data_IF_881290520355
#
_entry.id   IF_881290520355
#
_cell.length_a   1.000
_cell.length_b   1.000
_cell.length_c   1.000
_cell.angle_alpha   90.00
_cell.angle_beta   90.00
_cell.angle_gamma   90.00
#
_symmetry.space_group_name_H-M   'P 1'
#
loop_
_entity.id
_entity.type
_entity.pdbx_description
1 polymer ?
#
# COMPACT_ATOMS: atom_id res chain seq x y z
N UNK A 1 -0.13 -36.34 -15.50
CA UNK A 1 -0.77 -34.52 -14.24
C UNK A 1 -0.65 -33.71 -14.57
N UNK A 2 -1.16 -32.64 -15.86
CA UNK A 2 -1.09 -31.36 -15.82
C UNK A 2 -1.54 -30.80 -14.73
N UNK A 3 -0.28 -29.73 -14.50
CA UNK A 3 -0.34 -28.94 -13.54
C UNK A 3 -1.23 -28.15 -14.14
N UNK A 4 -2.68 -27.58 -13.69
CA UNK A 4 -3.27 -26.84 -13.76
C UNK A 4 -2.89 -25.35 -13.17
N UNK A 5 -2.07 -25.08 -13.58
CA UNK A 5 -1.58 -23.43 -13.38
C UNK A 5 -2.78 -22.88 -13.57
N UNK A 6 -3.56 -22.05 -12.29
CA UNK A 6 -4.53 -21.56 -11.83
C UNK A 6 -4.07 -20.23 -12.73
N UNK A 7 -4.66 -19.98 -13.88
CA UNK A 7 -4.06 -18.66 -14.90
C UNK A 7 -4.88 -17.64 -14.52
N UNK A 8 -4.47 -17.16 -13.37
CA UNK A 8 -5.22 -15.85 -13.22
C UNK A 8 -4.79 -15.33 -14.83
N UNK A 9 -6.28 -15.16 -15.18
CA UNK A 9 -6.08 -14.50 -16.48
C UNK A 9 -6.06 -12.68 -16.02
N UNK A 10 -5.30 -12.27 -15.31
CA UNK A 10 -4.82 -10.87 -15.15
C UNK A 10 -4.41 -10.27 -16.61
N UNK A 11 -5.40 -9.91 -17.47
CA UNK A 11 -5.42 -9.47 -18.77
C UNK A 11 -4.13 -8.24 -18.18
N UNK A 12 -3.09 -8.53 -19.15
CA UNK A 12 -1.92 -7.82 -19.14
C UNK A 12 -2.01 -6.61 -19.69
N UNK A 13 -2.74 -6.51 -20.22
CA UNK A 13 -2.98 -4.92 -20.59
C UNK A 13 -3.24 -4.15 -19.73
N UNK A 14 -4.00 -4.62 -18.61
CA UNK A 14 -4.53 -4.15 -17.04
C UNK A 14 -3.44 -3.85 -16.02
N UNK A 15 -2.65 -4.29 -16.21
CA UNK A 15 -1.42 -4.56 -14.88
C UNK A 15 -1.21 -3.04 -14.65
N UNK A 16 -0.61 -2.05 -16.02
CA UNK A 16 0.06 -0.99 -15.57
C UNK A 16 -1.03 -0.11 -15.21
N UNK A 17 -2.56 -0.23 -15.58
CA UNK A 17 -3.49 0.31 -14.99
C UNK A 17 -3.63 0.10 -13.60
N UNK A 18 -3.24 -1.11 -13.00
CA UNK A 18 -3.82 -1.47 -11.56
C UNK A 18 -2.79 -0.88 -10.80
N UNK A 19 -1.25 -1.29 -11.31
CA UNK A 19 -0.23 -0.26 -10.73
C UNK A 19 -0.45 1.41 -10.64
N UNK A 20 -1.18 1.96 -11.41
CA UNK A 20 -1.29 2.94 -11.57
C UNK A 20 -2.16 3.41 -10.20
N UNK A 21 -3.03 2.49 -9.92
CA UNK A 21 -4.21 2.52 -9.11
C UNK A 21 -3.65 2.73 -7.42
N UNK A 22 -2.73 1.67 -7.59
CA UNK A 22 -1.76 0.90 -6.14
C UNK A 22 -1.01 2.43 -5.74
N UNK A 23 -0.47 3.07 -6.50
CA UNK A 23 0.98 3.97 -6.82
C UNK A 23 -0.19 5.46 -6.31
N UNK A 24 -1.38 5.83 -6.70
CA UNK A 24 -2.23 6.59 -6.20
C UNK A 24 -3.27 6.50 -4.99
N UNK A 25 -3.24 5.29 -3.91
CA UNK A 25 -4.11 4.74 -3.47
C UNK A 25 -2.50 4.96 -2.39
N UNK A 26 -1.61 4.56 -2.71
CA UNK A 26 -0.47 4.88 -1.55
C UNK A 26 -0.01 6.39 -1.39
N UNK A 27 -0.45 7.30 -2.59
CA UNK A 27 0.08 8.86 -2.60
C UNK A 27 -0.65 9.40 -1.26
N UNK A 28 -2.40 8.59 -1.76
CA UNK A 28 -3.15 8.96 -0.44
C UNK A 28 -3.49 8.98 0.51
N UNK A 29 -2.52 7.69 1.00
CA UNK A 29 -2.22 6.96 2.34
C UNK A 29 -1.20 7.67 2.64
N UNK A 30 -0.13 8.03 1.80
CA UNK A 30 1.05 9.53 2.35
C UNK A 30 0.61 10.64 3.07
N UNK A 31 -0.98 10.88 1.98
CA UNK A 31 -1.55 11.76 3.18
C UNK A 31 -2.11 11.64 4.51
N UNK A 32 -2.72 10.54 4.69
CA UNK A 32 -3.40 10.36 6.31
C UNK A 32 -2.11 10.08 6.46
N UNK A 33 -0.90 9.64 6.83
CA UNK A 33 0.17 9.45 7.84
C UNK A 33 0.27 10.30 7.69
N UNK A 34 0.80 11.58 7.10
CA UNK A 34 0.87 13.11 7.40
C UNK A 34 0.23 13.89 8.37
N UNK A 35 -1.51 13.51 8.08
CA UNK A 35 -1.86 13.77 9.04
C UNK A 35 -2.15 12.97 10.39
N UNK A 36 -1.82 11.87 10.38
CA UNK A 36 -2.02 11.24 11.58
C UNK A 36 -0.65 12.03 12.34
N UNK A 37 0.46 11.93 12.16
CA UNK A 37 1.85 12.73 12.67
C UNK A 37 1.21 13.97 13.03
N UNK A 38 0.08 14.72 12.72
CA UNK A 38 -0.22 16.22 12.88
C UNK A 38 -1.38 15.96 14.37
N UNK A 39 -1.60 14.85 14.55
CA UNK A 39 -2.94 14.49 15.14
C UNK A 39 -2.24 13.68 16.32
N UNK A 40 -0.46 13.19 16.20
CA UNK A 40 -0.11 12.95 17.30
C UNK A 40 0.49 14.10 17.94
N UNK A 41 0.86 15.42 17.67
CA UNK A 41 1.57 16.63 18.27
C UNK A 41 0.62 17.72 18.61
N UNK A 42 -0.49 17.21 18.35
CA UNK A 42 -2.06 18.54 18.95
C UNK A 42 -1.57 18.92 20.38
N UNK A 43 -1.47 20.42 20.62
CA UNK A 43 -1.65 20.71 22.21
C UNK A 43 -3.04 20.70 22.06
N UNK A 44 -3.40 20.67 23.77
CA UNK A 44 -4.62 20.65 24.32
C UNK A 44 -5.20 22.31 24.38
N UNK A 45 -6.45 21.97 23.98
CA UNK A 45 -7.61 22.98 23.97
C UNK A 45 -7.42 23.91 24.63
N UNK A 46 -7.12 23.93 26.27
CA UNK A 46 -7.58 24.24 27.39
C UNK A 46 -6.01 23.81 28.43
N UNK A 47 -5.78 24.52 29.53
CA UNK A 47 -5.33 24.29 30.71
C UNK A 47 -5.59 22.87 31.77
N UNK A 48 -6.60 22.94 31.42
CA UNK A 48 -7.59 21.81 32.24
C UNK A 48 -7.28 20.64 31.92
N UNK A 49 -7.08 19.56 33.06
CA UNK A 49 -6.79 18.21 33.02
C UNK A 49 -7.66 17.33 32.09
N UNK A 50 -8.67 17.66 31.94
CA UNK A 50 -9.64 16.85 30.84
C UNK A 50 -9.19 17.27 29.11
N UNK A 51 -8.49 18.12 29.08
CA UNK A 51 -8.18 19.03 28.01
C UNK A 51 -6.96 18.40 27.97
N UNK A 52 -6.14 18.39 28.47
CA UNK A 52 -4.24 17.72 28.69
C UNK A 52 -4.25 15.80 28.00
N UNK A 53 -5.62 15.48 28.88
CA UNK A 53 -5.81 13.87 28.87
C UNK A 53 -6.41 13.35 27.45
N UNK A 54 -7.22 14.50 27.05
CA UNK A 54 -7.70 14.43 25.67
C UNK A 54 -6.65 14.40 24.57
N UNK A 55 -6.02 15.47 24.82
CA UNK A 55 -4.68 15.47 23.47
C UNK A 55 -3.97 14.71 23.71
N UNK A 56 -3.61 13.74 25.06
CA UNK A 56 -2.45 12.86 24.54
C UNK A 56 -3.27 11.15 24.57
N UNK A 57 -4.76 11.49 24.67
CA UNK A 57 -5.29 10.14 24.21
C UNK A 57 -4.94 9.65 22.07
N UNK A 58 -5.51 11.35 21.94
CA UNK A 58 -5.85 11.37 20.57
C UNK A 58 -4.34 11.32 20.08
N UNK A 59 -3.33 12.08 20.34
CA UNK A 59 -1.72 11.77 20.00
C UNK A 59 -1.71 10.14 20.19
N UNK A 60 -1.45 9.62 21.12
CA UNK A 60 -1.21 8.14 21.12
C UNK A 60 -1.89 6.94 20.17
N UNK A 61 -3.66 7.62 19.84
CA UNK A 61 -4.11 6.70 18.97
C UNK A 61 -3.87 7.02 17.22
N UNK A 62 -3.24 8.04 17.15
CA UNK A 62 -3.12 8.87 15.77
C UNK A 62 -1.29 8.11 15.58
N UNK A 63 -0.62 8.47 16.88
CA UNK A 63 0.87 7.46 16.38
C UNK A 63 1.59 6.59 15.90
N UNK A 64 2.59 6.04 16.26
CA UNK A 64 3.11 4.55 15.27
C UNK A 64 3.36 3.40 16.24
N UNK A 65 2.53 3.37 17.58
CA UNK A 65 2.06 2.17 18.41
C UNK A 65 1.52 1.12 17.28
N UNK A 66 1.47 0.05 17.90
CA UNK A 66 0.45 -1.33 17.35
C UNK A 66 -0.52 -1.29 17.14
N UNK A 67 -1.26 -0.77 15.67
CA UNK A 67 -2.91 -0.89 15.88
C UNK A 67 -3.61 0.43 15.89
N UNK A 68 -2.12 1.63 16.02
CA UNK A 68 -2.45 2.81 15.89
C UNK A 68 -2.38 3.53 14.82
N UNK A 69 -3.22 5.03 14.17
CA UNK A 69 -3.45 5.04 13.10
C UNK A 69 -2.20 5.37 12.02
N UNK A 70 -1.08 5.62 12.38
CA UNK A 70 0.05 5.68 11.29
C UNK A 70 0.96 4.34 11.38
N UNK A 71 0.72 3.56 12.40
CA UNK A 71 1.23 1.93 12.51
C UNK A 71 0.18 1.19 11.03
N UNK A 72 -0.96 1.37 11.00
CA UNK A 72 -2.04 0.89 10.18
C UNK A 72 -1.84 1.36 8.84
N UNK A 73 -1.54 2.65 8.54
CA UNK A 73 -1.35 2.97 7.52
C UNK A 73 -0.25 2.48 6.94
N UNK A 74 1.21 2.77 8.05
CA UNK A 74 2.27 2.45 7.20
C UNK A 74 2.44 0.72 6.77
N UNK A 75 1.39 -0.02 7.12
CA UNK A 75 1.01 -0.95 6.63
C UNK A 75 0.30 -1.23 5.82
N UNK A 76 -0.48 -0.74 5.68
CA UNK A 76 -1.12 -0.61 4.33
C UNK A 76 -0.13 -0.22 2.78
N UNK A 77 0.61 0.97 3.12
CA UNK A 77 1.66 1.48 2.41
C UNK A 77 2.30 0.10 1.67
N UNK A 78 2.68 -0.45 2.94
CA UNK A 78 4.05 -1.82 2.80
C UNK A 78 3.32 -2.70 1.68
N UNK A 79 2.10 -3.41 2.18
CA UNK A 79 1.03 -4.52 1.70
C UNK A 79 1.01 -3.50 0.17
N UNK A 80 0.67 -2.37 -0.02
CA UNK A 80 0.50 -1.88 -1.82
C UNK A 80 1.58 -1.93 -2.80
N UNK A 81 2.68 -1.78 -2.06
CA UNK A 81 4.51 -1.33 -2.78
C UNK A 81 4.21 -3.00 -3.23
N UNK A 82 4.24 -4.31 -2.04
CA UNK A 82 4.52 -5.38 -2.17
C UNK A 82 3.48 -6.17 -3.54
N UNK A 83 2.09 -5.41 -3.38
CA UNK A 83 1.59 -5.68 -4.18
C UNK A 83 1.45 -5.48 -5.89
N UNK A 84 2.43 -4.00 -5.69
CA UNK A 84 2.88 -3.75 -7.06
C UNK A 84 4.34 -4.42 -7.80
N UNK A 85 4.76 -4.53 -6.70
CA UNK A 85 6.27 -5.54 -7.10
C UNK A 85 5.95 -6.53 -7.79
N UNK A 86 4.94 -7.57 -6.76
CA UNK A 86 4.34 -8.96 -7.67
C UNK A 86 3.92 -8.38 -8.80
N UNK A 87 2.97 -7.71 -9.52
CA UNK A 87 2.68 -7.05 -10.44
C UNK A 87 3.42 -7.17 -11.47
N UNK A 88 4.70 -6.20 -11.28
CA UNK A 88 6.02 -5.87 -11.51
C UNK A 88 6.28 -7.13 -12.48
N UNK A 89 6.85 -8.35 -11.63
CA UNK A 89 7.39 -9.63 -11.31
C UNK A 89 6.42 -10.78 -12.58
N UNK A 90 5.20 -10.33 -12.54
CA UNK A 90 4.32 -11.28 -13.20
C UNK A 90 4.41 -10.43 -14.63
N UNK A 91 4.31 -9.17 -14.99
CA UNK A 91 4.59 -8.95 -16.13
C UNK A 91 5.51 -8.71 -16.91
N UNK A 92 7.18 -9.02 -16.09
CA UNK A 92 8.21 -9.34 -16.93
C UNK A 92 8.42 -11.03 -17.29
N UNK A 93 7.82 -11.43 -16.48
CA UNK A 93 7.56 -12.90 -16.83
C UNK A 93 6.68 -13.79 -17.47
N UNK A 94 5.93 -13.10 -18.07
CA UNK A 94 4.81 -12.95 -19.17
C UNK A 94 5.51 -12.81 -20.12
N UNK A 95 6.59 -11.50 -20.23
CA UNK A 95 6.88 -11.02 -21.39
C UNK A 95 8.08 -12.09 -22.15
N UNK A 96 9.34 -12.39 -20.91
CA UNK A 96 9.98 -13.90 -21.07
C UNK A 96 9.14 -14.91 -21.90
N UNK A 97 8.30 -15.42 -21.40
CA UNK A 97 7.45 -16.42 -21.39
C UNK A 97 6.82 -16.01 -23.41
N UNK A 98 6.69 -15.10 -23.91
CA UNK A 98 6.02 -15.28 -24.72
C UNK A 98 7.46 -14.73 -25.91
N UNK A 99 8.11 -13.84 -25.22
CA UNK A 99 9.36 -14.07 -26.61
C UNK A 99 10.39 -15.50 -26.27
N UNK A 100 9.95 -16.30 -25.57
CA UNK A 100 10.62 -17.68 -25.66
C UNK A 100 9.62 -18.89 -26.24
N UNK A 101 8.48 -18.11 -26.32
CA UNK A 101 7.40 -19.19 -27.20
C UNK A 101 7.16 -18.92 -28.61
N UNK A 102 7.76 -17.41 -29.42
CA UNK A 102 7.97 -17.27 -30.39
C UNK A 102 9.37 -18.30 -31.01
N UNK A 103 8.84 -19.03 -31.85
CA UNK A 103 10.23 -19.85 -32.58
C UNK A 103 10.08 -18.91 -33.35
N UNK A 104 11.43 -18.39 -33.74
CA UNK A 104 12.55 -18.09 -35.02
C UNK A 104 12.37 -18.88 -36.12
N UNK A 105 11.22 -18.74 -36.90
CA UNK A 105 10.87 -19.19 -38.11
C UNK A 105 11.69 -18.61 -39.21
N UNK A 106 12.75 -19.41 -39.65
CA UNK A 106 14.03 -19.52 -40.30
C UNK A 106 13.58 -20.79 -40.97
#
# INVERSE_FOLDING_TARGET
>A
MGVQQASFSVDLEQIPRLIAKYEEAIGELRGVSRKARQLENIGAPGEDEVSKNLARSLGKMAGDGDGNLAWVVTKCIERLQNQIDQLKAAQSGYRTADENATPTQV
#
